data_IF_385309217437
#
_entry.id   IF_385309217437
#
_cell.length_a   1.000
_cell.length_b   1.000
_cell.length_c   1.000
_cell.angle_alpha   90.00
_cell.angle_beta   90.00
_cell.angle_gamma   90.00
#
_symmetry.space_group_name_H-M   'P 1'
#
loop_
_entity.id
_entity.type
_entity.pdbx_description
1 polymer ?
#
# COMPACT_ATOMS: atom_id res chain seq x y z
N UNK A 1 -6.21 11.85 -5.60
CA UNK A 1 -6.02 12.14 -3.87
C UNK A 1 -4.81 12.45 -4.19
N UNK A 2 -4.23 13.66 -2.97
CA UNK A 2 -3.14 13.65 -2.83
C UNK A 2 -2.42 12.72 -2.43
N UNK A 3 -0.92 12.78 -2.40
CA UNK A 3 -0.33 11.41 -1.43
C UNK A 3 -0.45 11.26 0.06
N UNK A 4 -0.82 12.83 0.47
CA UNK A 4 -1.12 12.77 2.77
C UNK A 4 -2.55 12.07 2.54
N UNK A 5 -3.83 12.74 1.26
CA UNK A 5 -4.90 11.68 1.65
C UNK A 5 -4.91 10.51 1.02
N UNK A 6 -4.09 10.05 0.02
CA UNK A 6 -4.25 8.66 0.03
C UNK A 6 -2.98 7.52 1.24
N UNK A 7 -2.09 8.27 1.72
CA UNK A 7 -1.83 7.69 3.01
C UNK A 7 -2.58 7.72 4.34
N UNK A 8 -3.10 8.80 4.63
CA UNK A 8 -4.55 8.63 4.98
C UNK A 8 -5.52 7.55 4.79
N UNK A 9 -6.02 7.73 3.89
CA UNK A 9 -6.90 6.54 3.04
C UNK A 9 -6.59 5.12 3.45
N UNK A 10 -5.32 4.76 3.22
CA UNK A 10 -4.93 3.46 3.66
C UNK A 10 -4.69 3.28 5.24
N UNK A 11 -4.88 4.11 6.26
CA UNK A 11 -4.50 3.94 7.59
C UNK A 11 -6.10 3.90 7.66
N UNK A 12 -6.87 4.31 7.48
CA UNK A 12 -8.18 4.35 7.62
C UNK A 12 -9.09 3.27 7.39
N UNK A 13 -8.77 2.72 5.78
CA UNK A 13 -9.62 1.51 5.25
C UNK A 13 -9.31 0.27 5.45
N UNK A 14 -7.88 0.39 5.24
CA UNK A 14 -7.25 -0.83 4.70
C UNK A 14 -7.13 -1.53 5.84
N UNK A 15 -6.95 -2.87 5.80
CA UNK A 15 -7.04 -3.77 7.11
C UNK A 15 -6.83 -5.36 6.51
N UNK A 16 -5.79 -6.17 7.79
CA UNK A 16 -5.35 -7.47 7.54
C UNK A 16 -6.48 -8.27 6.39
N UNK A 17 -5.85 -9.25 5.55
CA UNK A 17 -6.50 -9.93 4.95
C UNK A 17 -7.12 -9.33 3.49
N UNK A 18 -7.17 -7.59 3.50
CA UNK A 18 -7.37 -6.99 1.97
C UNK A 18 -6.61 -7.19 1.01
N UNK A 19 -6.72 -7.20 -0.05
CA UNK A 19 -5.96 -6.79 -1.46
C UNK A 19 -5.81 -5.78 -1.18
N UNK A 20 -4.43 -5.11 -1.73
CA UNK A 20 -3.88 -4.13 -1.76
C UNK A 20 -2.52 -3.91 -2.98
N UNK A 21 -2.96 -3.40 -4.26
CA UNK A 21 -2.02 -3.36 -5.31
C UNK A 21 -1.43 -1.87 -5.69
N UNK A 22 -0.16 -1.52 -5.25
CA UNK A 22 0.69 -0.56 -5.10
C UNK A 22 1.47 -0.46 -6.73
N UNK A 23 1.08 0.77 -7.50
CA UNK A 23 1.32 1.39 -8.60
C UNK A 23 2.52 2.20 -8.47
N UNK A 24 3.67 1.43 -8.50
CA UNK A 24 4.55 3.17 -7.85
C UNK A 24 6.12 2.23 -9.54
N UNK A 25 7.10 3.56 -9.81
CA UNK A 25 8.17 3.79 -10.45
C UNK A 25 7.98 2.16 -11.86
N UNK A 26 6.82 2.44 -12.62
CA UNK A 26 6.52 1.55 -13.41
C UNK A 26 6.57 -0.34 -12.54
N UNK A 27 6.14 -0.19 -11.14
CA UNK A 27 6.25 -1.57 -10.83
C UNK A 27 4.71 -1.73 -10.59
N UNK A 28 4.29 -3.21 -10.72
CA UNK A 28 2.78 -3.50 -9.89
C UNK A 28 2.94 -4.27 -8.41
N UNK A 29 2.50 -4.04 -7.45
CA UNK A 29 2.53 -5.04 -6.45
C UNK A 29 1.40 -4.85 -5.75
N UNK A 30 0.69 -6.18 -6.63
CA UNK A 30 -0.66 -6.79 -5.40
C UNK A 30 -0.45 -7.77 -4.60
N UNK A 31 -1.15 -7.63 -3.37
CA UNK A 31 -0.50 -8.56 -2.37
C UNK A 31 -1.68 -8.56 -1.40
N UNK A 32 -1.83 -9.56 -0.40
CA UNK A 32 -3.09 -9.41 0.72
C UNK A 32 -2.42 -8.87 1.70
N UNK A 33 -3.07 -8.37 2.37
CA UNK A 33 -2.23 -7.09 3.79
C UNK A 33 -2.17 -8.37 4.50
N UNK A 34 -1.13 -8.00 4.93
CA UNK A 34 -0.49 -8.68 6.59
C UNK A 34 -0.71 -8.51 7.60
N UNK A 35 -0.28 -7.16 7.22
CA UNK A 35 -0.38 -5.50 8.67
C UNK A 35 0.13 -4.57 8.15
N UNK A 36 0.03 -3.42 9.36
CA UNK A 36 0.04 -2.22 8.91
C UNK A 36 0.82 -2.01 10.10
N UNK A 37 2.27 -1.29 10.00
CA UNK A 37 2.97 -0.34 10.94
C UNK A 37 3.03 1.52 11.12
N UNK A 38 2.36 1.83 11.94
CA UNK A 38 2.03 3.53 11.79
C UNK A 38 3.42 3.85 12.25
N UNK A 39 3.38 5.48 11.33
CA UNK A 39 4.72 6.06 11.28
C UNK A 39 5.79 5.84 12.78
N UNK A 40 6.62 5.91 12.61
CA UNK A 40 7.80 6.38 13.79
C UNK A 40 8.54 7.17 13.35
N UNK A 41 8.32 8.68 14.67
CA UNK A 41 9.35 9.95 14.65
C UNK A 41 10.76 9.66 14.98
N UNK A 42 11.40 8.89 15.84
CA UNK A 42 12.40 8.35 15.96
C UNK A 42 13.16 7.88 14.89
N UNK A 43 12.46 6.73 14.17
CA UNK A 43 13.60 6.23 12.91
C UNK A 43 13.10 7.16 11.54
N UNK A 44 12.11 8.09 12.02
CA UNK A 44 11.53 8.37 10.33
C UNK A 44 10.73 8.01 9.46
N UNK A 45 10.32 6.90 9.75
CA UNK A 45 9.96 6.12 9.23
C UNK A 45 8.55 6.13 8.47
N UNK A 46 7.39 6.21 7.50
CA UNK A 46 6.15 6.54 7.42
C UNK A 46 5.50 5.43 8.01
N UNK A 47 3.98 5.49 7.25
CA UNK A 47 2.75 4.65 7.35
C UNK A 47 3.95 3.14 6.45
N UNK A 48 3.69 1.88 6.91
CA UNK A 48 4.29 0.58 6.32
C UNK A 48 3.10 -0.20 6.28
N UNK A 49 3.36 -0.72 4.81
CA UNK A 49 2.16 -2.12 4.72
C UNK A 49 3.32 -3.31 4.61
N UNK A 50 3.17 -4.15 4.94
CA UNK A 50 3.17 -5.66 4.60
C UNK A 50 2.40 -6.79 3.46
N UNK A 51 2.70 -6.93 2.69
CA UNK A 51 2.48 -7.13 1.64
C UNK A 51 2.69 -8.83 1.60
N UNK A 52 1.94 -9.85 1.60
CA UNK A 52 2.23 -11.01 0.93
C UNK A 52 1.78 -10.95 -0.63
N UNK A 53 2.59 -10.88 -1.65
CA UNK A 53 2.50 -10.71 -3.15
C UNK A 53 1.67 -11.34 -3.79
N UNK A 54 1.32 -11.51 -4.55
CA UNK A 54 0.67 -12.43 -5.27
C UNK A 54 0.86 -12.61 -7.03
N UNK A 55 0.33 -13.58 -7.87
CA UNK A 55 0.78 -13.37 -9.09
C UNK A 55 2.05 -14.01 -9.70
N UNK A 56 2.98 -13.54 -10.36
CA UNK A 56 4.11 -14.02 -11.27
C UNK A 56 5.46 -14.39 -9.37
N UNK A 57 5.40 -13.14 -9.07
CA UNK A 57 6.46 -13.17 -7.58
C UNK A 57 5.90 -14.00 -6.47
N UNK A 58 5.47 -14.90 -6.86
CA UNK A 58 4.95 -15.74 -5.82
C UNK A 58 5.61 -16.50 -4.56
N UNK A 59 5.44 -16.54 -3.23
CA UNK A 59 6.14 -16.21 -1.86
C UNK A 59 7.07 -15.08 -1.50
N UNK A 60 7.25 -13.96 -1.90
CA UNK A 60 7.54 -12.93 -1.17
C UNK A 60 6.70 -12.38 -0.36
N UNK A 61 6.86 -11.92 0.75
CA UNK A 61 6.19 -10.81 2.10
C UNK A 61 7.27 -9.85 1.97
N UNK A 62 7.00 -8.63 1.56
CA UNK A 62 7.60 -7.17 1.57
C UNK A 62 7.23 -6.57 2.73
N UNK A 63 7.90 -5.31 2.85
CA UNK A 63 7.38 -4.19 4.03
C UNK A 63 7.51 -3.28 3.04
N UNK A 64 6.30 -2.30 2.42
CA UNK A 64 6.17 -0.72 1.72
C UNK A 64 6.54 0.10 2.63
N UNK A 65 7.54 1.04 2.69
CA UNK A 65 7.65 2.31 3.08
C UNK A 65 6.79 2.85 2.73
N UNK A 66 5.37 4.02 2.52
CA UNK A 66 4.90 4.46 1.50
C UNK A 66 5.07 5.82 1.74
N UNK A 67 5.65 6.51 2.56
CA UNK A 67 6.39 8.02 2.62
C UNK A 67 7.91 7.59 1.26
N UNK A 68 8.57 6.58 1.40
CA UNK A 68 9.71 5.96 0.66
C UNK A 68 9.50 5.93 -1.08
N UNK A 69 8.40 5.59 -1.63
CA UNK A 69 7.64 4.76 -2.55
C UNK A 69 6.77 6.91 -2.87
N UNK A 70 6.48 7.82 -2.52
CA UNK A 70 5.45 8.79 -2.12
C UNK A 70 5.81 9.58 -3.68
N UNK A 71 6.72 10.03 -3.73
CA UNK A 71 7.15 10.76 -5.02
C UNK A 71 6.85 10.00 -6.29
N UNK A 72 7.06 8.51 -6.40
CA UNK A 72 6.75 7.69 -7.44
C UNK A 72 5.41 7.01 -7.26
N UNK A 73 4.54 7.21 -6.70
CA UNK A 73 3.47 6.49 -6.17
C UNK A 73 2.37 7.17 -7.63
N UNK A 74 1.48 5.96 -8.28
CA UNK A 74 1.14 6.66 -9.04
C UNK A 74 -0.61 6.09 -8.68
N UNK A 75 -0.85 4.80 -8.96
CA UNK A 75 -2.08 4.58 -8.79
C UNK A 75 -2.00 3.39 -7.36
N UNK A 76 -3.14 3.53 -6.68
CA UNK A 76 -3.75 2.50 -5.47
C UNK A 76 -4.80 1.62 -5.66
N UNK A 77 -5.13 0.40 -5.67
CA UNK A 77 -6.13 -0.55 -6.00
C UNK A 77 -6.40 -1.26 -4.43
N UNK A 78 -7.25 -0.98 -3.97
CA UNK A 78 -7.82 -1.67 -3.02
C UNK A 78 -9.24 -2.48 -2.84
N UNK A 79 -9.47 -3.80 -2.61
CA UNK A 79 -10.48 -4.49 -2.25
C UNK A 79 -10.31 -5.36 -1.28
N UNK A 80 -12.02 -5.09 -0.61
CA UNK A 80 -12.14 -5.17 0.43
C UNK A 80 -14.11 -6.17 0.62
N UNK A 81 -13.72 -7.36 0.74
CA UNK A 81 -15.30 -7.50 0.82
C UNK A 81 -15.82 -7.62 -0.72
N UNK A 82 -14.94 -8.08 -1.63
CA UNK A 82 -15.43 -8.29 -2.96
C UNK A 82 -15.75 -6.64 -3.68
N UNK A 83 -15.50 -5.59 -2.58
CA UNK A 83 -15.80 -3.97 -3.15
C UNK A 83 -14.25 -3.28 -3.31
N UNK A 84 -14.37 -3.30 -4.33
CA UNK A 84 -13.10 -2.18 -5.47
C UNK A 84 -12.71 -0.79 -5.53
N UNK A 85 -11.85 -0.39 -4.92
CA UNK A 85 -11.97 1.11 -5.01
C UNK A 85 -9.97 1.29 -6.15
N UNK A 86 -10.38 2.22 -6.60
CA UNK A 86 -9.14 2.32 -7.04
C UNK A 86 -9.08 4.07 -7.16
N UNK A 87 -7.76 4.47 -6.98
CA UNK A 87 -6.80 5.65 -5.88
C UNK A 87 -6.01 6.01 -7.31
N UNK A 88 -6.32 6.70 -8.06
CA UNK A 88 -5.58 8.06 -8.67
C UNK A 88 -4.49 8.92 -8.04
N UNK A 89 -3.15 8.62 -8.09
CA UNK A 89 -2.74 9.84 -7.06
C UNK A 89 -2.39 11.21 -8.39
N UNK A 90 -2.25 12.26 -7.74
CA UNK A 90 -2.06 13.72 -8.04
C UNK A 90 -0.89 14.43 -8.23
#
# INVERSE_FOLDING_TARGET
>A
MSIEDTIEYVRNNVKVADILEISYNRIFAPGEVLGIVEEDEITGEGLRVNLQLTGEILNQAVEIDLDTIADDLLEMRHVHDDEEIIIEVL
#
